data_IF_920522893649
#
_entry.id   IF_920522893649
#
_cell.length_a   1.000
_cell.length_b   1.000
_cell.length_c   1.000
_cell.angle_alpha   90.00
_cell.angle_beta   90.00
_cell.angle_gamma   90.00
#
_symmetry.space_group_name_H-M   'P 1'
#
loop_
_entity.id
_entity.type
_entity.pdbx_description
1 polymer ?
#
# COMPACT_ATOMS: atom_id res chain seq x y z
N UNK A 1 6.02 -17.38 -15.82
CA UNK A 1 6.64 -16.16 -14.55
C UNK A 1 6.86 -17.33 -13.66
N UNK A 2 7.50 -16.74 -12.73
CA UNK A 2 8.49 -17.56 -11.90
C UNK A 2 7.37 -18.10 -10.72
N UNK A 3 6.39 -17.70 -10.38
CA UNK A 3 5.44 -18.52 -9.89
C UNK A 3 4.86 -19.90 -9.84
N UNK A 4 4.93 -20.09 -11.51
CA UNK A 4 4.49 -21.18 -11.70
C UNK A 4 5.27 -22.21 -11.29
N UNK A 5 6.78 -22.34 -11.75
CA UNK A 5 7.56 -23.21 -10.63
C UNK A 5 7.53 -23.18 -9.34
N UNK A 6 7.43 -22.13 -9.17
CA UNK A 6 7.56 -22.04 -7.45
C UNK A 6 6.92 -22.58 -6.91
N UNK A 7 5.00 -22.73 -7.50
CA UNK A 7 4.39 -23.50 -6.89
C UNK A 7 4.10 -24.68 -6.91
N UNK A 8 4.50 -25.08 -7.93
CA UNK A 8 5.26 -26.77 -8.20
C UNK A 8 6.58 -27.51 -7.06
N UNK A 9 7.35 -26.55 -7.56
CA UNK A 9 8.44 -27.01 -6.45
C UNK A 9 7.71 -27.02 -5.04
N UNK A 10 7.13 -25.74 -4.07
CA UNK A 10 6.24 -25.88 -2.65
C UNK A 10 5.24 -26.88 -2.69
N UNK A 11 4.38 -26.82 -3.55
CA UNK A 11 3.12 -28.40 -3.64
C UNK A 11 4.23 -29.65 -3.86
N UNK A 12 5.42 -29.88 -4.65
CA UNK A 12 5.80 -30.83 -4.21
C UNK A 12 6.42 -31.08 -3.11
N UNK A 13 6.68 -30.07 -2.01
CA UNK A 13 7.35 -30.20 -0.69
C UNK A 13 6.11 -29.58 0.40
N UNK A 14 4.93 -30.35 0.12
CA UNK A 14 3.83 -30.80 0.79
C UNK A 14 2.88 -29.15 1.63
N UNK A 15 3.98 -27.84 1.46
CA UNK A 15 3.52 -26.74 1.69
C UNK A 15 1.88 -26.35 1.42
N UNK A 16 1.22 -25.93 2.71
CA UNK A 16 0.05 -25.73 2.33
C UNK A 16 0.03 -24.61 1.22
N UNK A 17 -1.39 -24.60 0.39
CA UNK A 17 -1.37 -22.94 -0.68
C UNK A 17 -1.09 -21.52 -0.15
N UNK A 18 -1.82 -21.63 1.18
CA UNK A 18 -2.20 -20.79 1.65
C UNK A 18 -1.13 -20.05 2.27
N UNK A 19 0.19 -20.94 2.54
CA UNK A 19 1.23 -20.41 2.74
C UNK A 19 2.62 -19.78 1.95
N UNK A 20 1.94 -20.40 0.64
CA UNK A 20 3.32 -19.62 -0.61
C UNK A 20 3.80 -18.34 -0.44
N UNK A 21 2.69 -17.16 -0.31
CA UNK A 21 3.24 -16.17 0.01
C UNK A 21 4.09 -15.44 1.13
N UNK A 22 3.67 -16.73 2.54
CA UNK A 22 4.28 -16.45 3.26
C UNK A 22 5.77 -17.21 3.17
N UNK A 23 5.77 -18.43 2.20
CA UNK A 23 7.55 -18.50 2.23
C UNK A 23 8.30 -18.00 1.52
N UNK A 24 6.99 -17.21 -0.01
CA UNK A 24 8.03 -16.20 -0.52
C UNK A 24 8.49 -15.04 0.16
N UNK A 25 7.80 -14.67 1.23
CA UNK A 25 7.70 -13.49 2.50
C UNK A 25 9.31 -13.70 3.16
N UNK A 26 9.37 -15.18 3.57
CA UNK A 26 10.47 -15.37 4.19
C UNK A 26 11.63 -15.11 3.39
N UNK A 27 11.46 -15.38 2.33
CA UNK A 27 12.87 -15.75 1.25
C UNK A 27 13.32 -14.30 0.72
N UNK A 28 12.09 -13.59 0.75
CA UNK A 28 12.25 -11.46 0.24
C UNK A 28 13.07 -10.96 1.81
N UNK A 29 12.84 -11.90 2.71
CA UNK A 29 13.48 -10.71 3.88
C UNK A 29 14.58 -10.16 3.63
N UNK A 30 15.58 -11.37 3.08
CA UNK A 30 17.15 -10.71 2.62
C UNK A 30 17.27 -9.77 1.98
N UNK A 31 16.58 -9.99 0.56
CA UNK A 31 16.76 -8.86 -0.36
C UNK A 31 16.06 -7.38 0.23
N UNK A 32 14.93 -7.41 1.07
CA UNK A 32 14.02 -6.11 1.51
C UNK A 32 15.27 -5.58 2.77
N UNK A 33 15.95 -6.43 3.21
CA UNK A 33 16.62 -5.74 4.44
C UNK A 33 17.95 -5.49 3.56
N UNK A 34 19.12 -6.25 2.48
CA UNK A 34 19.84 -5.41 2.19
C UNK A 34 19.33 -3.97 0.99
N UNK A 35 17.73 -4.05 0.52
CA UNK A 35 17.74 -2.58 0.09
C UNK A 35 17.47 -1.35 1.29
N UNK A 36 16.90 -1.45 2.33
CA UNK A 36 16.66 -1.05 3.39
C UNK A 36 17.87 0.16 3.93
N UNK A 37 18.91 -0.94 3.95
CA UNK A 37 20.57 -0.49 4.61
C UNK A 37 21.12 0.14 3.30
N UNK A 38 21.05 -0.25 1.68
CA UNK A 38 21.34 0.70 0.78
C UNK A 38 20.36 1.97 0.82
N UNK A 39 19.27 2.13 1.24
CA UNK A 39 18.15 2.91 1.09
C UNK A 39 18.72 4.22 2.50
N UNK A 40 19.05 3.61 3.74
CA UNK A 40 19.68 3.91 4.62
C UNK A 40 20.77 4.97 3.87
N UNK A 41 21.61 4.12 3.73
CA UNK A 41 22.83 4.63 3.14
C UNK A 41 23.15 5.80 1.98
N UNK A 42 21.88 5.70 1.39
CA UNK A 42 21.57 6.84 0.25
C UNK A 42 20.98 8.23 0.84
N UNK A 43 20.33 8.54 2.18
CA UNK A 43 20.01 9.07 2.92
C UNK A 43 18.94 9.88 2.48
N UNK A 44 18.18 9.74 1.34
CA UNK A 44 17.32 10.56 0.44
C UNK A 44 15.81 10.51 0.78
N UNK A 45 15.21 11.10 1.06
CA UNK A 45 13.95 10.87 1.44
C UNK A 45 13.16 10.39 0.56
N UNK A 46 12.38 9.60 -0.01
CA UNK A 46 11.38 9.21 -1.37
C UNK A 46 10.51 9.86 -0.23
N UNK A 47 9.61 11.10 -1.74
CA UNK A 47 8.61 12.02 -1.21
C UNK A 47 7.84 12.25 -2.32
N UNK A 48 7.44 11.65 -3.38
CA UNK A 48 6.18 11.61 -4.53
C UNK A 48 5.06 12.46 -4.26
N UNK A 49 5.06 13.37 -5.12
CA UNK A 49 3.90 14.44 -5.54
C UNK A 49 2.96 13.44 -6.16
N UNK A 50 1.56 14.16 -6.13
CA UNK A 50 0.70 13.90 -6.77
C UNK A 50 -0.23 15.06 -7.47
N UNK A 51 -0.39 15.22 -9.09
CA UNK A 51 -1.31 16.52 -9.42
C UNK A 51 -2.72 16.65 -8.84
N UNK A 52 -3.20 17.63 -8.24
CA UNK A 52 -4.48 18.12 -8.20
C UNK A 52 -5.24 18.14 -9.33
N UNK A 53 -6.50 17.30 -9.54
CA UNK A 53 -7.31 17.45 -10.28
C UNK A 53 -8.91 17.06 -9.95
N UNK A 54 -8.63 17.55 -8.81
CA UNK A 54 -10.17 17.42 -8.35
C UNK A 54 -11.20 19.07 -8.57
N UNK A 55 -12.41 19.10 -7.45
CA UNK A 55 -13.18 20.47 -7.56
C UNK A 55 -12.34 21.45 -7.07
N UNK A 56 -12.02 22.63 -7.66
CA UNK A 56 -11.75 23.85 -7.68
C UNK A 56 -12.59 23.77 -5.67
N UNK A 57 -11.75 25.23 -5.08
CA UNK A 57 -12.18 25.47 -3.64
C UNK A 57 -14.29 26.12 -4.05
N UNK A 58 -14.37 24.88 -2.94
CA UNK A 58 -16.02 25.58 -3.03
C UNK A 58 -16.20 25.68 -1.36
N UNK A 59 -17.57 26.33 -1.33
CA UNK A 59 -18.32 26.57 0.10
C UNK A 59 -18.98 25.08 0.48
N UNK A 60 -18.80 25.08 1.77
CA UNK A 60 -19.56 23.65 2.00
C UNK A 60 -21.05 23.31 1.72
N UNK A 61 -21.75 24.57 1.55
CA UNK A 61 -23.15 24.73 0.86
C UNK A 61 -23.31 24.07 -0.49
N UNK A 62 -21.99 24.37 -0.94
CA UNK A 62 -21.88 23.80 -2.42
C UNK A 62 -21.52 22.13 -2.44
N UNK A 63 -21.79 21.83 -1.50
CA UNK A 63 -21.66 19.83 -1.74
C UNK A 63 -22.76 19.73 -1.93
N UNK A 64 -22.66 18.50 -2.68
CA UNK A 64 -23.91 17.70 -2.43
C UNK A 64 -24.37 16.72 -1.53
N UNK A 65 -25.73 16.76 -0.76
CA UNK A 65 -25.63 16.29 0.86
C UNK A 65 -25.53 17.58 1.72
N UNK A 66 -25.19 18.94 1.64
CA UNK A 66 -25.01 19.84 2.80
C UNK A 66 -26.51 20.19 3.84
N UNK A 67 -26.33 19.56 4.83
CA UNK A 67 -27.74 20.27 5.53
C UNK A 67 -27.35 21.46 6.21
N UNK A 68 -28.05 22.10 6.47
CA UNK A 68 -27.78 23.72 6.82
C UNK A 68 -28.36 23.65 8.63
N UNK A 69 -29.02 22.66 8.74
CA UNK A 69 -29.21 21.76 10.38
C UNK A 69 -27.96 21.80 11.18
N UNK A 70 -26.64 21.45 10.74
CA UNK A 70 -26.01 20.57 11.41
C UNK A 70 -25.22 22.05 12.34
N UNK A 71 -25.54 22.90 11.90
CA UNK A 71 -24.63 24.14 12.88
C UNK A 71 -25.45 24.60 13.86
N UNK A 72 -27.13 24.40 13.46
CA UNK A 72 -28.17 24.46 14.86
C UNK A 72 -27.61 23.69 15.96
N UNK A 73 -27.11 22.31 15.91
CA UNK A 73 -26.76 21.21 16.54
C UNK A 73 -25.67 21.26 17.32
N UNK A 74 -25.06 22.08 17.51
CA UNK A 74 -23.94 22.47 18.71
C UNK A 74 -24.10 23.99 18.94
N UNK A 75 -25.42 23.94 19.26
CA UNK A 75 -25.62 25.78 20.51
C UNK A 75 -26.37 24.77 21.62
#
# INVERSE_FOLDING_TARGET
NVEFWAAVLLDFAEVPPHMFTPMFTSARTAGWSAHILEQKRTGRLIRPSARYVGKGPRKPEAVDGWDSTVGALHT
#
